data_IF_980136924264
#
_entry.id   IF_980136924264
#
_cell.length_a   1.000
_cell.length_b   1.000
_cell.length_c   1.000
_cell.angle_alpha   90.00
_cell.angle_beta   90.00
_cell.angle_gamma   90.00
#
_symmetry.space_group_name_H-M   'P 1'
#
loop_
_entity.id
_entity.type
_entity.pdbx_description
1 polymer ?
#
# COMPACT_ATOMS: atom_id res chain seq x y z
N UNK A 1 -8.40 2.74 3.20
CA UNK A 1 -7.69 3.62 3.46
C UNK A 1 -6.73 3.19 4.70
N UNK A 2 -7.40 2.99 6.05
CA UNK A 2 -6.85 2.95 7.01
C UNK A 2 -6.06 1.95 7.76
N UNK A 3 -6.06 0.67 6.94
CA UNK A 3 -5.06 -0.29 7.47
C UNK A 3 -3.80 -0.31 6.53
N UNK A 4 -4.01 0.89 5.17
CA UNK A 4 -2.48 0.80 4.44
C UNK A 4 -1.74 1.91 5.68
N UNK A 5 -2.36 3.12 5.93
CA UNK A 5 -1.86 3.74 7.21
C UNK A 5 -1.07 2.83 8.40
N UNK A 6 -1.81 2.41 8.79
CA UNK A 6 -1.38 1.36 9.86
C UNK A 6 -0.26 0.98 9.70
N UNK A 7 -0.21 0.00 8.46
CA UNK A 7 0.67 -0.65 8.11
C UNK A 7 2.17 0.31 7.70
N UNK A 8 1.90 1.82 7.00
CA UNK A 8 2.96 2.40 6.81
C UNK A 8 3.41 2.95 8.08
N UNK A 9 2.63 3.39 8.88
CA UNK A 9 3.11 3.31 10.49
C UNK A 9 4.04 2.32 11.14
N UNK A 10 3.53 1.01 10.93
CA UNK A 10 4.15 -0.05 11.35
C UNK A 10 5.54 0.00 10.91
N UNK A 11 5.51 -0.20 9.76
CA UNK A 11 6.83 -0.55 9.03
C UNK A 11 7.75 1.06 9.40
N UNK A 12 7.52 2.21 9.14
CA UNK A 12 8.12 3.01 9.59
C UNK A 12 8.86 3.12 10.81
N UNK A 13 8.01 2.76 11.80
CA UNK A 13 8.25 2.17 13.71
C UNK A 13 9.22 1.52 13.39
N UNK A 14 8.89 -0.12 12.91
CA UNK A 14 10.26 -0.77 12.82
C UNK A 14 11.47 -0.14 11.73
N UNK A 15 11.97 0.68 10.87
CA UNK A 15 13.22 0.93 10.41
C UNK A 15 13.59 1.86 11.62
N UNK A 16 12.90 2.73 11.88
CA UNK A 16 13.44 3.51 13.23
C UNK A 16 14.04 2.32 14.60
N UNK A 17 13.53 1.82 14.82
CA UNK A 17 13.87 0.59 15.96
C UNK A 17 15.08 -0.53 15.38
N UNK A 18 15.73 -0.23 13.99
CA UNK A 18 16.32 -1.25 13.71
C UNK A 18 17.58 -0.38 13.12
N UNK A 19 17.19 1.13 13.27
CA UNK A 19 18.32 1.99 12.96
C UNK A 19 18.68 1.85 11.56
N UNK A 20 17.44 1.77 10.41
CA UNK A 20 17.01 1.66 8.82
C UNK A 20 16.85 3.58 8.83
N UNK A 21 18.04 4.13 8.21
CA UNK A 21 17.29 5.61 7.62
C UNK A 21 15.89 5.73 6.96
N UNK A 22 14.93 6.28 6.91
CA UNK A 22 13.95 6.82 6.47
C UNK A 22 14.12 8.28 6.03
N UNK A 23 14.49 7.82 4.74
CA UNK A 23 14.39 9.41 4.20
C UNK A 23 13.40 10.17 3.98
N UNK A 24 11.76 9.55 3.54
CA UNK A 24 10.73 9.69 2.98
C UNK A 24 9.51 9.16 3.28
N UNK A 25 8.39 9.65 4.00
CA UNK A 25 7.18 8.66 4.12
C UNK A 25 5.87 9.45 3.70
N UNK A 26 5.45 8.97 2.69
CA UNK A 26 4.12 10.38 1.78
C UNK A 26 3.51 8.96 1.09
N UNK A 27 2.44 9.59 0.82
CA UNK A 27 0.72 9.41 0.00
C UNK A 27 0.97 8.94 -1.10
N UNK A 28 0.57 7.90 -1.48
CA UNK A 28 0.04 8.27 -3.62
C UNK A 28 -1.41 9.02 -4.00
N UNK A 29 -1.48 9.02 -4.89
CA UNK A 29 -2.74 9.80 -5.08
C UNK A 29 -3.86 8.65 -5.31
N UNK A 30 -4.78 8.32 -4.78
CA UNK A 30 -6.08 7.46 -4.72
C UNK A 30 -6.50 7.07 -6.07
N UNK A 31 -6.25 6.00 -6.15
CA UNK A 31 -6.86 5.76 -7.28
C UNK A 31 -8.20 4.96 -7.56
N UNK A 32 -9.22 5.52 -7.89
CA UNK A 32 -10.60 5.59 -7.88
C UNK A 32 -11.04 4.54 -9.19
N UNK A 33 -11.30 2.88 -8.75
CA UNK A 33 -11.98 2.31 -10.41
C UNK A 33 -13.45 1.80 -9.66
N UNK A 34 -14.22 2.11 -11.17
CA UNK A 34 -15.60 2.08 -10.77
C UNK A 34 -15.89 0.37 -11.78
N UNK A 35 -16.32 -0.05 -10.84
CA UNK A 35 -16.58 -1.70 -10.74
C UNK A 35 -17.83 -2.06 -11.73
N UNK A 36 -17.89 -2.52 -12.93
CA UNK A 36 -19.02 -2.99 -13.45
C UNK A 36 -19.22 -4.11 -13.76
N UNK A 37 -20.80 -4.31 -13.56
CA UNK A 37 -21.11 -6.01 -13.83
C UNK A 37 -22.25 -5.78 -14.85
N UNK A 38 -21.66 -7.26 -15.07
CA UNK A 38 -22.75 -7.81 -16.46
C UNK A 38 -24.35 -8.45 -15.42
N UNK A 39 -25.39 -8.25 -15.61
CA UNK A 39 -26.34 -8.84 -14.79
C UNK A 39 -26.52 -10.07 -15.33
N UNK A 40 -27.46 -11.15 -14.86
CA UNK A 40 -27.46 -12.90 -15.41
C UNK A 40 -28.24 -12.70 -16.28
N UNK A 41 -29.63 -11.78 -16.41
CA UNK A 41 -30.65 -11.73 -17.85
C UNK A 41 -30.22 -10.07 -17.85
N UNK A 42 -29.36 -10.20 -18.58
CA UNK A 42 -29.09 -8.36 -19.14
C UNK A 42 -27.86 -8.59 -20.30
N UNK A 43 -27.74 -7.68 -21.23
CA UNK A 43 -26.90 -7.61 -22.04
C UNK A 43 -26.11 -6.19 -22.23
N UNK A 44 -26.04 -5.60 -20.77
CA UNK A 44 -25.61 -4.02 -20.66
C UNK A 44 -25.12 -4.16 -19.21
N UNK A 45 -23.66 -4.06 -19.52
CA UNK A 45 -22.96 -3.70 -17.66
C UNK A 45 -23.34 -2.40 -17.07
N UNK A 46 -23.64 -2.90 -16.17
CA UNK A 46 -24.01 -1.87 -15.03
C UNK A 46 -23.38 -1.56 -13.70
N UNK A 47 -22.75 -0.18 -13.48
CA UNK A 47 -22.45 0.16 -12.57
C UNK A 47 -22.63 -0.46 -10.86
N UNK A 48 -21.94 -1.62 -10.76
CA UNK A 48 -21.91 -2.35 -9.05
C UNK A 48 -21.21 -1.37 -8.17
N UNK A 49 -20.01 -1.01 -8.11
CA UNK A 49 -19.27 -0.78 -6.96
C UNK A 49 -18.44 0.47 -7.15
N UNK A 50 -17.76 0.87 -6.65
CA UNK A 50 -16.83 2.17 -6.70
C UNK A 50 -15.84 1.37 -6.04
N UNK A 51 -14.83 1.41 -5.67
CA UNK A 51 -13.49 1.07 -5.15
C UNK A 51 -12.54 1.84 -5.18
N UNK A 52 -11.58 2.16 -3.74
CA UNK A 52 -10.89 3.08 -4.06
C UNK A 52 -9.57 2.89 -3.18
N UNK A 53 -8.64 2.55 -3.90
CA UNK A 53 -7.09 2.16 -3.88
C UNK A 53 -6.10 3.55 -3.18
N UNK A 54 -5.81 3.26 -2.38
CA UNK A 54 -4.74 3.84 -1.25
C UNK A 54 -3.34 3.33 -1.28
N UNK A 55 -2.51 4.08 -1.33
CA UNK A 55 -0.99 3.76 -1.52
C UNK A 55 -0.07 4.43 -0.45
N UNK A 56 0.49 4.03 0.30
CA UNK A 56 1.75 4.75 1.28
C UNK A 56 3.28 4.31 1.15
N UNK A 57 4.27 4.79 0.79
CA UNK A 57 5.55 5.26 0.73
C UNK A 57 6.23 5.32 1.54
N UNK A 58 7.18 4.24 2.00
CA UNK A 58 8.31 4.38 3.41
C UNK A 58 9.72 4.18 2.45
N UNK A 59 10.46 5.57 1.86
CA UNK A 59 11.61 5.11 1.37
C UNK A 59 12.50 5.37 2.42
N UNK A 60 13.51 4.21 2.09
CA UNK A 60 14.27 3.82 3.43
C UNK A 60 16.07 3.95 2.61
N UNK A 61 17.00 4.10 2.97
CA UNK A 61 18.33 3.90 2.75
C UNK A 61 19.28 3.23 3.39
N UNK A 62 20.55 2.72 2.74
CA UNK A 62 21.23 2.31 3.96
C UNK A 62 21.18 0.62 4.18
N UNK A 63 20.46 -0.04 3.43
CA UNK A 63 19.83 -1.25 4.00
C UNK A 63 21.00 -2.20 3.55
N UNK A 64 22.01 -3.26 4.30
CA UNK A 64 22.99 -4.26 3.37
C UNK A 64 21.79 -5.35 2.78
N UNK A 65 22.84 -6.21 2.31
CA UNK A 65 22.09 -7.37 1.48
C UNK A 65 21.93 -8.32 2.12
N UNK A 66 22.86 -8.57 3.33
CA UNK A 66 22.30 -9.86 4.73
C UNK A 66 20.79 -9.01 5.10
N UNK A 67 21.07 -7.88 6.15
CA UNK A 67 19.98 -7.34 6.57
C UNK A 67 18.64 -7.70 5.67
N UNK A 68 18.69 -6.80 4.11
CA UNK A 68 17.55 -6.83 3.41
C UNK A 68 16.49 -8.24 3.27
N UNK A 69 17.12 -9.50 2.89
CA UNK A 69 16.66 -10.76 3.47
C UNK A 69 15.66 -10.40 4.93
N UNK A 70 16.43 -10.51 5.74
CA UNK A 70 15.47 -10.19 7.26
C UNK A 70 14.62 -9.23 7.24
N UNK A 71 15.03 -8.26 6.72
CA UNK A 71 13.85 -7.16 6.64
C UNK A 71 12.75 -7.34 5.85
N UNK A 72 12.60 -8.20 4.83
CA UNK A 72 11.64 -8.81 3.86
C UNK A 72 10.81 -9.77 4.35
N UNK A 73 11.57 -10.52 4.76
CA UNK A 73 10.72 -12.01 5.74
C UNK A 73 9.81 -11.33 6.68
N UNK A 74 9.74 -10.52 7.66
CA UNK A 74 9.32 -9.92 8.81
C UNK A 74 7.93 -9.37 8.17
#
# INVERSE_FOLDING_TARGET
MSLAESYAQYVHRLCNRLSIKVEESYAMPTKTMEVMRLPDQGNKMVLDSILTTHERVVQISGLSATFAEIFLEV
#
